data_IF_979723917792
#
_entry.id   IF_979723917792
#
_cell.length_a   1.000
_cell.length_b   1.000
_cell.length_c   1.000
_cell.angle_alpha   90.00
_cell.angle_beta   90.00
_cell.angle_gamma   90.00
#
_symmetry.space_group_name_H-M   'P 1'
#
loop_
_entity.id
_entity.type
_entity.pdbx_description
1 polymer ?
#
# COMPACT_ATOMS: atom_id res chain seq x y z
N UNK A 1 18.06 -19.41 14.65
CA UNK A 1 17.31 -18.30 15.24
C UNK A 1 16.03 -18.33 15.24
N UNK A 2 14.88 -18.66 16.34
CA UNK A 2 13.67 -18.56 15.71
C UNK A 2 13.11 -17.11 16.50
N UNK A 3 12.42 -16.62 15.03
CA UNK A 3 11.85 -16.02 14.78
C UNK A 3 10.46 -15.33 16.20
N UNK A 4 10.82 -14.92 16.95
CA UNK A 4 9.33 -14.86 18.21
C UNK A 4 8.56 -13.84 17.68
N UNK A 5 7.02 -14.54 17.16
CA UNK A 5 5.92 -14.00 16.78
C UNK A 5 5.05 -13.22 17.47
N UNK A 6 5.08 -12.07 17.81
CA UNK A 6 3.91 -11.07 18.70
C UNK A 6 2.53 -11.19 18.06
N UNK A 7 2.65 -11.68 17.41
CA UNK A 7 0.96 -11.61 16.27
C UNK A 7 0.93 -12.90 15.52
N UNK A 8 -0.75 -13.53 15.63
CA UNK A 8 -0.96 -14.43 14.90
C UNK A 8 -2.10 -14.59 14.34
N UNK A 9 -2.90 -15.25 13.28
CA UNK A 9 -3.67 -14.39 12.60
C UNK A 9 -4.95 -15.98 13.15
N UNK A 10 -6.41 -15.49 13.78
CA UNK A 10 -7.63 -16.04 13.56
C UNK A 10 -7.81 -16.73 11.91
N UNK A 11 -7.97 -17.99 11.90
CA UNK A 11 -8.51 -18.76 10.42
C UNK A 11 -9.58 -17.51 10.31
N UNK A 12 -9.20 -17.28 8.34
CA UNK A 12 -10.61 -16.62 7.97
C UNK A 12 -10.93 -18.32 6.51
N UNK A 13 -12.11 -18.50 7.33
CA UNK A 13 -12.55 -19.71 6.90
C UNK A 13 -13.44 -19.50 5.60
N UNK A 14 -12.18 -19.69 4.48
CA UNK A 14 -12.40 -19.73 3.21
C UNK A 14 -11.37 -20.50 2.10
N UNK A 15 -11.67 -21.18 1.57
CA UNK A 15 -10.69 -22.22 1.27
C UNK A 15 -9.78 -21.98 -0.26
N UNK A 16 -10.02 -20.61 -1.06
CA UNK A 16 -9.48 -20.02 -2.20
C UNK A 16 -7.93 -19.60 -1.83
N UNK A 17 -6.77 -20.76 -1.61
CA UNK A 17 -5.94 -20.11 -1.55
C UNK A 17 -5.02 -20.94 -3.00
N UNK A 18 -5.60 -19.75 -3.60
CA UNK A 18 -4.97 -20.12 -5.05
C UNK A 18 -3.65 -19.79 -5.38
N UNK A 19 -2.57 -20.66 -4.99
CA UNK A 19 -0.98 -20.57 -5.62
C UNK A 19 -1.71 -20.10 -7.07
N UNK A 20 -0.97 -19.35 -7.32
CA UNK A 20 -0.42 -18.79 -8.82
C UNK A 20 0.66 -19.35 -9.43
N UNK A 21 0.37 -20.64 -10.14
CA UNK A 21 1.61 -21.26 -10.64
C UNK A 21 2.27 -20.53 -11.48
N UNK A 22 3.70 -19.00 -11.00
CA UNK A 22 3.98 -18.38 -11.85
C UNK A 22 5.64 -18.50 -11.55
N UNK A 23 6.13 -19.34 -12.64
CA UNK A 23 7.72 -19.09 -12.94
C UNK A 23 8.43 -18.95 -11.83
N UNK A 24 9.25 -19.96 -11.87
CA UNK A 24 10.20 -20.38 -11.03
C UNK A 24 11.62 -18.82 -10.89
N UNK A 25 11.78 -17.77 -9.70
CA UNK A 25 12.32 -16.92 -9.21
C UNK A 25 11.23 -15.62 -9.12
N UNK A 26 10.09 -15.78 -8.94
CA UNK A 26 9.27 -14.53 -9.15
C UNK A 26 8.68 -14.57 -7.35
N UNK A 27 8.71 -13.32 -6.62
CA UNK A 27 8.22 -13.12 -5.66
C UNK A 27 7.07 -12.43 -5.88
N UNK A 28 6.01 -12.58 -5.12
CA UNK A 28 4.06 -11.66 -5.45
C UNK A 28 4.09 -11.27 -4.11
N UNK A 29 3.23 -9.98 -4.13
CA UNK A 29 2.50 -9.28 -3.23
C UNK A 29 1.01 -9.59 -3.49
N UNK A 30 0.57 -9.98 -1.82
CA UNK A 30 -1.11 -10.29 -1.79
C UNK A 30 -1.51 -9.33 -0.77
N UNK A 31 -2.61 -8.18 -0.89
CA UNK A 31 -3.22 -7.48 0.71
C UNK A 31 -4.44 -8.21 0.79
N UNK A 32 -4.22 -8.26 2.19
CA UNK A 32 -5.41 -8.60 2.71
C UNK A 32 -5.92 -6.81 3.88
N UNK A 33 -7.52 -7.48 4.59
CA UNK A 33 -7.37 -6.28 5.58
C UNK A 33 -7.65 -7.22 7.00
N UNK A 34 -7.08 -6.78 7.98
CA UNK A 34 -7.34 -7.04 9.43
C UNK A 34 -7.96 -6.21 10.39
N UNK A 35 -8.37 -7.00 11.61
CA UNK A 35 -8.71 -5.74 12.72
C UNK A 35 -7.49 -5.23 13.30
N UNK A 36 -7.53 -4.28 14.29
CA UNK A 36 -6.79 -4.06 15.52
C UNK A 36 -6.08 -5.29 16.44
N UNK A 37 -5.24 -5.47 16.47
CA UNK A 37 -4.76 -6.93 17.22
C UNK A 37 -5.80 -6.46 18.34
N UNK A 38 -6.13 -7.44 18.77
CA UNK A 38 -6.75 -7.96 20.34
C UNK A 38 -6.22 -7.95 21.73
N UNK A 39 -6.25 -7.86 22.72
CA UNK A 39 -5.63 -7.93 24.00
C UNK A 39 -4.63 -8.77 24.25
N UNK A 40 -4.81 -9.94 23.52
CA UNK A 40 -3.61 -11.27 23.20
C UNK A 40 -3.16 -11.47 22.14
N UNK A 41 -2.81 -10.66 21.48
CA UNK A 41 -1.98 -10.53 19.97
C UNK A 41 -2.71 -10.89 19.22
N UNK A 42 -4.15 -11.63 19.07
CA UNK A 42 -4.85 -12.40 17.97
C UNK A 42 -4.88 -10.96 16.92
N UNK A 43 -5.03 -11.12 15.74
CA UNK A 43 -5.39 -10.30 14.51
C UNK A 43 -6.94 -10.89 13.96
N UNK A 44 -7.83 -10.82 13.58
CA UNK A 44 -8.81 -11.29 12.60
C UNK A 44 -8.42 -10.73 11.11
N UNK A 45 -8.09 -11.71 10.51
CA UNK A 45 -8.13 -11.14 8.49
C UNK A 45 -9.75 -11.59 8.69
N UNK A 46 -10.08 -10.24 7.97
CA UNK A 46 -11.32 -9.13 7.46
C UNK A 46 -11.91 -9.78 6.17
N UNK A 47 -10.60 -10.05 5.23
CA UNK A 47 -10.85 -10.31 3.60
C UNK A 47 -9.90 -11.54 2.85
N UNK A 48 -10.11 -11.73 1.96
CA UNK A 48 -8.51 -12.79 1.05
C UNK A 48 -7.74 -12.23 1.07
N UNK A 49 -6.85 -12.65 0.74
CA UNK A 49 -5.44 -12.05 -0.30
C UNK A 49 -5.98 -11.72 -1.50
N UNK A 50 -5.22 -9.97 -2.00
CA UNK A 50 -5.63 -9.89 -3.37
C UNK A 50 -4.64 -9.61 -4.30
N UNK A 51 -4.09 -10.01 -5.30
CA UNK A 51 -2.92 -9.36 -5.91
C UNK A 51 -3.01 -7.91 -6.63
N UNK A 52 -4.28 -7.75 -7.27
CA UNK A 52 -5.09 -6.11 -8.09
C UNK A 52 -5.24 -5.45 -6.84
N UNK A 53 -4.62 -4.38 -6.86
CA UNK A 53 -5.24 -3.33 -5.98
C UNK A 53 -6.70 -2.73 -5.82
N UNK A 54 -7.28 -3.03 -6.82
CA UNK A 54 -8.99 -2.55 -7.38
C UNK A 54 -9.74 -3.54 -6.19
N UNK A 55 -9.75 -5.10 -6.25
CA UNK A 55 -10.19 -6.02 -5.54
C UNK A 55 -9.61 -5.44 -4.60
N UNK A 56 -8.40 -4.81 -3.46
CA UNK A 56 -8.28 -4.86 -2.28
C UNK A 56 -9.44 -3.56 -1.72
N UNK A 57 -9.42 -2.63 -2.83
CA UNK A 57 -10.27 -1.45 -2.54
C UNK A 57 -11.60 -2.02 -2.57
N UNK A 58 -12.21 -3.11 -3.71
CA UNK A 58 -13.57 -3.81 -3.29
C UNK A 58 -13.32 -4.48 -1.57
N UNK A 59 -11.97 -5.08 -1.81
CA UNK A 59 -12.23 -5.99 -0.27
C UNK A 59 -12.64 -5.08 1.36
N UNK A 60 -11.88 -3.81 0.77
CA UNK A 60 -12.20 -2.41 2.16
C UNK A 60 -13.19 -2.39 2.17
N UNK A 61 -14.36 -2.00 1.68
CA UNK A 61 -15.64 -2.16 1.23
C UNK A 61 -16.78 -2.71 1.83
N UNK A 62 -16.36 -4.24 1.53
CA UNK A 62 -17.06 -5.61 2.04
C UNK A 62 -16.64 -5.84 3.41
N UNK A 63 -15.30 -5.28 4.22
CA UNK A 63 -15.26 -5.93 5.28
C UNK A 63 -16.05 -4.33 5.77
N UNK A 64 -15.97 -3.53 5.13
CA UNK A 64 -16.67 -2.26 6.64
C UNK A 64 -18.39 -2.47 6.31
N UNK A 65 -18.66 -3.14 4.79
CA UNK A 65 -20.41 -3.12 5.14
C UNK A 65 -20.75 -4.14 5.98
N UNK A 66 -19.87 -5.64 5.74
CA UNK A 66 -20.63 -6.86 6.02
C UNK A 66 -19.92 -6.56 7.90
N UNK A 67 -18.95 -5.78 8.63
CA UNK A 67 -18.94 -5.84 9.84
C UNK A 67 -19.30 -4.81 10.60
N UNK A 68 -19.89 -3.82 10.23
CA UNK A 68 -20.43 -2.55 10.81
C UNK A 68 -22.02 -2.50 10.32
N UNK A 69 -22.63 -3.14 9.30
CA UNK A 69 -24.20 -3.05 9.17
C UNK A 69 -24.32 -1.49 8.64
N UNK A 70 -23.70 -1.00 8.30
CA UNK A 70 -24.10 0.48 7.82
C UNK A 70 -23.52 0.74 8.79
N UNK A 71 -23.42 1.02 9.88
CA UNK A 71 -22.43 2.10 11.16
C UNK A 71 -20.96 2.36 10.26
N UNK A 72 -20.58 3.43 10.93
CA UNK A 72 -18.93 3.91 10.81
C UNK A 72 -18.22 3.12 11.09
N UNK A 73 -17.57 1.99 10.24
CA UNK A 73 -15.83 1.64 11.39
C UNK A 73 -15.10 2.82 11.61
N UNK A 74 -14.72 2.82 12.90
CA UNK A 74 -14.01 3.46 13.56
C UNK A 74 -12.28 3.34 12.64
N UNK A 75 -11.71 4.25 12.15
CA UNK A 75 -10.72 3.87 11.25
C UNK A 75 -9.40 3.97 11.60
N UNK A 76 -9.48 3.90 12.93
CA UNK A 76 -8.36 3.74 13.93
C UNK A 76 -8.13 2.10 13.73
N UNK A 77 -9.34 1.29 13.37
CA UNK A 77 -9.19 0.22 13.96
C UNK A 77 -9.05 -1.09 12.31
N UNK A 78 -9.11 -0.04 11.35
CA UNK A 78 -8.57 -1.13 9.87
C UNK A 78 -7.02 -1.01 9.99
N UNK A 79 -6.37 -2.58 9.60
CA UNK A 79 -5.11 -2.34 9.25
C UNK A 79 -4.81 -3.45 8.40
N UNK A 80 -3.64 -3.45 7.31
CA UNK A 80 -3.58 -3.99 6.32
C UNK A 80 -2.55 -4.91 6.77
N UNK A 81 -2.81 -6.43 6.13
CA UNK A 81 -2.13 -7.36 6.01
C UNK A 81 -0.94 -7.21 4.58
N UNK A 82 0.00 -7.56 4.36
CA UNK A 82 0.90 -7.91 3.39
C UNK A 82 1.17 -9.19 3.40
N UNK A 83 1.04 -10.36 2.46
CA UNK A 83 1.72 -11.59 2.64
C UNK A 83 2.46 -11.28 0.88
N UNK A 84 4.02 -11.29 0.97
CA UNK A 84 5.38 -12.11 0.31
C UNK A 84 4.98 -13.16 0.28
N UNK A 85 5.29 -13.89 -0.70
CA UNK A 85 5.18 -15.24 -1.18
C UNK A 85 6.29 -15.79 -2.28
N UNK A 86 6.46 -16.75 -2.66
CA UNK A 86 7.60 -17.62 -3.47
C UNK A 86 6.36 -18.49 -3.97
N UNK A 87 6.80 -18.83 -5.28
CA UNK A 87 6.32 -20.29 -5.89
C UNK A 87 7.54 -20.97 -5.61
N UNK A 88 9.06 -21.36 -5.13
CA UNK A 88 9.88 -22.00 -4.66
C UNK A 88 9.06 -23.01 -3.70
N UNK A 89 9.76 -24.62 -4.25
CA UNK A 89 9.39 -25.45 -2.85
C UNK A 89 10.09 -25.98 -2.52
N UNK A 90 11.36 -25.52 -2.73
CA UNK A 90 12.96 -26.26 -2.58
C UNK A 90 13.53 -25.38 -1.08
N UNK A 91 13.67 -26.29 -0.01
CA UNK A 91 14.23 -25.54 1.13
C UNK A 91 15.42 -24.69 1.27
N UNK A 92 16.88 -25.27 0.93
CA UNK A 92 17.73 -23.97 0.00
C UNK A 92 17.82 -23.38 -0.35
N UNK A 93 16.55 -22.79 -1.57
CA UNK A 93 15.70 -21.52 -2.14
C UNK A 93 15.20 -21.20 -1.69
N UNK A 94 14.11 -21.64 -0.55
CA UNK A 94 13.29 -20.52 0.19
C UNK A 94 14.06 -19.87 1.17
N UNK A 95 14.85 -20.57 1.91
CA UNK A 95 16.09 -19.90 2.54
C UNK A 95 16.70 -18.04 2.01
N UNK A 96 16.80 -18.23 0.94
CA UNK A 96 17.35 -17.20 -0.02
C UNK A 96 15.79 -16.13 -0.23
N UNK A 97 14.70 -16.83 -0.65
CA UNK A 97 13.59 -16.41 -1.12
C UNK A 97 13.63 -15.38 0.31
N UNK A 98 13.38 -16.27 1.63
CA UNK A 98 12.51 -15.47 2.48
C UNK A 98 13.66 -14.72 3.24
N UNK A 99 15.24 -14.16 2.70
CA UNK A 99 16.02 -13.36 3.21
C UNK A 99 15.84 -12.14 1.58
N UNK A 100 15.14 -12.31 0.86
CA UNK A 100 14.77 -11.17 -0.12
C UNK A 100 13.50 -10.79 0.18
N UNK A 101 12.78 -11.73 1.01
CA UNK A 101 11.30 -11.01 1.55
C UNK A 101 11.42 -9.46 2.82
N UNK A 102 12.33 -10.57 3.60
CA UNK A 102 13.10 -9.58 4.43
C UNK A 102 13.48 -7.97 4.23
N UNK A 103 13.89 -8.08 3.12
CA UNK A 103 15.03 -7.34 2.62
C UNK A 103 13.86 -6.06 1.64
N UNK A 104 13.07 -6.88 0.71
CA UNK A 104 11.60 -6.01 0.36
C UNK A 104 11.06 -5.07 1.70
N UNK A 105 10.54 -5.92 2.21
CA UNK A 105 9.93 -5.11 3.50
C UNK A 105 10.49 -4.02 4.51
N UNK A 106 11.49 -4.35 4.59
CA UNK A 106 13.03 -3.34 4.74
C UNK A 106 13.50 -2.58 4.03
N UNK A 107 13.05 -2.01 3.01
CA UNK A 107 13.67 -1.07 1.76
C UNK A 107 11.89 -0.45 1.40
N UNK A 108 10.59 -1.18 1.77
CA UNK A 108 9.94 -0.48 1.44
C UNK A 108 9.03 0.12 3.22
N UNK A 109 9.21 0.19 3.72
CA UNK A 109 9.46 0.26 4.92
C UNK A 109 10.26 1.91 5.21
N UNK A 110 11.34 1.50 4.79
CA UNK A 110 12.21 2.87 5.04
C UNK A 110 11.78 3.85 3.67
N UNK A 111 11.49 3.80 2.49
CA UNK A 111 10.89 4.17 1.57
C UNK A 111 9.71 5.31 2.07
N UNK A 112 8.79 4.67 2.66
CA UNK A 112 7.30 4.84 3.35
C UNK A 112 7.76 6.11 4.27
N UNK A 113 8.47 5.20 5.40
CA UNK A 113 9.13 6.56 6.74
C UNK A 113 9.75 7.77 6.08
N UNK A 114 10.49 7.16 5.17
CA UNK A 114 11.08 8.90 4.98
C UNK A 114 9.82 10.01 4.19
N UNK A 115 9.05 9.23 3.24
CA UNK A 115 7.80 9.94 2.83
C UNK A 115 6.98 10.71 3.83
N UNK A 116 6.66 9.48 4.74
CA UNK A 116 5.76 10.03 6.11
C UNK A 116 6.53 11.02 6.54
N UNK A 117 7.34 10.85 7.03
CA UNK A 117 8.31 11.87 7.93
C UNK A 117 8.11 13.48 6.98
N UNK A 118 8.41 13.59 5.55
CA UNK A 118 8.61 14.83 5.28
C UNK A 118 7.53 15.35 5.14
N UNK A 119 6.07 14.84 4.87
CA UNK A 119 4.32 14.72 5.29
C UNK A 119 4.10 15.36 6.68
N UNK A 120 4.81 14.66 7.80
CA UNK A 120 4.61 14.38 9.13
C UNK A 120 3.28 13.94 9.35
N UNK A 121 3.45 12.74 8.89
CA UNK A 121 2.72 11.83 8.86
C UNK A 121 3.09 10.68 9.89
N UNK A 122 2.43 9.55 10.64
CA UNK A 122 2.96 8.22 11.37
C UNK A 122 3.56 7.79 10.63
N UNK A 123 4.05 7.04 10.98
CA UNK A 123 5.79 6.14 10.25
C UNK A 123 4.85 5.12 10.46
N UNK A 124 5.21 4.37 9.08
CA UNK A 124 4.67 2.57 8.53
C UNK A 124 5.58 2.02 9.57
N UNK A 125 4.71 1.10 10.07
CA UNK A 125 5.45 0.00 10.86
C UNK A 125 4.98 -1.61 10.52
N UNK A 126 6.34 -2.78 10.12
CA UNK A 126 5.52 -4.15 9.93
C UNK A 126 5.91 -4.99 11.50
N UNK A 127 4.31 -5.66 11.43
CA UNK A 127 4.56 -6.92 12.08
C UNK A 127 4.74 -7.87 11.92
N UNK A 128 5.88 -8.75 11.90
CA UNK A 128 5.66 -10.53 11.77
C UNK A 128 4.47 -11.09 12.12
N UNK A 129 3.51 -12.02 11.21
CA UNK A 129 2.22 -12.93 11.58
C UNK A 129 3.11 -14.04 11.64
N UNK A 130 2.80 -15.35 12.32
CA UNK A 130 2.95 -16.50 11.90
C UNK A 130 2.37 -16.87 10.86
N UNK A 131 2.61 -16.95 9.64
CA UNK A 131 2.20 -17.41 9.13
C UNK A 131 1.36 -19.19 8.72
N UNK A 132 0.47 -19.72 8.11
CA UNK A 132 0.05 -20.97 8.11
C UNK A 132 0.49 -21.56 6.86
N UNK A 133 1.27 -20.99 5.84
CA UNK A 133 2.26 -21.93 4.45
C UNK A 133 3.56 -21.64 5.22
N UNK A 134 4.37 -22.62 4.76
CA UNK A 134 5.64 -22.44 4.56
C UNK A 134 6.14 -21.75 3.64
N UNK A 135 7.15 -20.99 4.22
CA UNK A 135 7.57 -20.13 3.14
C UNK A 135 7.49 -18.80 2.68
N UNK A 136 6.00 -18.27 2.96
CA UNK A 136 5.64 -17.12 2.89
C UNK A 136 5.42 -16.12 4.17
N UNK A 137 6.00 -14.59 3.89
CA UNK A 137 6.02 -13.81 4.80
C UNK A 137 4.57 -13.16 5.33
N UNK A 138 4.57 -12.89 6.21
CA UNK A 138 2.84 -12.08 5.98
C UNK A 138 3.44 -11.02 7.31
N UNK A 139 3.04 -10.15 7.13
CA UNK A 139 3.23 -8.70 8.09
C UNK A 139 1.74 -7.82 8.32
N UNK A 140 1.22 -7.68 9.56
CA UNK A 140 0.61 -6.40 9.53
C UNK A 140 1.23 -4.81 9.57
N UNK A 141 0.84 -4.40 8.95
CA UNK A 141 0.92 -3.01 8.52
C UNK A 141 0.51 -2.34 9.42
N UNK A 142 0.90 -1.00 10.35
CA UNK A 142 0.09 -0.27 11.20
C UNK A 142 0.66 0.94 9.97
N UNK A 143 0.00 1.79 9.60
CA UNK A 143 0.63 2.99 8.55
C UNK A 143 -0.46 3.98 9.49
N UNK A 144 -0.07 5.10 9.24
CA UNK A 144 -0.79 6.57 8.90
C UNK A 144 -2.27 6.11 8.36
N UNK A 145 -3.31 6.78 9.43
CA UNK A 145 -4.56 6.60 8.97
C UNK A 145 -5.04 7.50 7.70
N UNK A 146 -4.32 8.21 6.94
CA UNK A 146 -4.52 8.99 5.84
C UNK A 146 -4.42 8.00 4.43
N UNK A 147 -3.53 7.26 4.75
CA UNK A 147 -3.27 6.03 3.73
C UNK A 147 -4.21 5.54 3.24
N UNK A 148 -5.32 5.53 4.06
CA UNK A 148 -6.58 4.76 3.83
C UNK A 148 -7.78 5.42 3.04
N UNK A 149 -7.59 6.51 3.55
CA UNK A 149 -9.07 7.61 3.37
C UNK A 149 -9.52 7.57 1.98
N UNK A 150 -8.78 6.80 0.71
CA UNK A 150 -9.49 6.84 -0.54
C UNK A 150 -8.86 6.17 -1.14
N UNK A 151 -9.63 5.83 -2.28
CA UNK A 151 -8.73 4.31 -3.36
C UNK A 151 -7.51 4.61 -4.03
N UNK A 152 -7.10 5.98 -4.29
CA UNK A 152 -5.78 6.54 -4.66
C UNK A 152 -4.75 6.43 -3.46
N UNK A 153 -4.95 6.58 -2.44
CA UNK A 153 -4.20 7.04 -1.09
C UNK A 153 -3.52 5.49 -1.00
N UNK A 154 -4.77 4.61 -0.92
CA UNK A 154 -4.21 2.86 -0.88
C UNK A 154 -3.65 2.48 -2.08
N UNK A 155 -3.60 2.81 -3.22
CA UNK A 155 -3.00 2.82 -4.96
C UNK A 155 -1.59 3.09 -4.71
N UNK A 156 -1.60 4.49 -4.06
CA UNK A 156 0.04 4.87 -3.32
C UNK A 156 0.82 3.86 -2.76
N UNK A 157 0.25 3.83 -1.78
CA UNK A 157 0.97 2.98 -0.85
C UNK A 157 1.44 1.59 -0.73
N UNK A 158 0.54 0.83 -2.09
CA UNK A 158 0.53 -0.12 -2.59
C UNK A 158 1.53 -0.07 -3.51
N UNK A 159 1.50 0.81 -3.86
CA UNK A 159 2.51 1.00 -5.42
C UNK A 159 3.65 1.67 -4.95
N UNK A 160 3.92 2.46 -3.68
CA UNK A 160 5.25 2.42 -2.93
C UNK A 160 6.31 1.29 -2.25
N UNK A 161 4.77 0.25 -1.98
CA UNK A 161 5.10 -0.94 -1.01
C UNK A 161 5.90 -1.98 -2.08
N UNK A 162 5.53 -2.07 -3.16
CA UNK A 162 5.90 -2.99 -4.58
C UNK A 162 6.85 -2.66 -5.36
N UNK A 163 7.07 -1.20 -5.28
CA UNK A 163 7.81 -0.52 -6.48
C UNK A 163 9.80 -0.90 -5.58
N UNK A 164 9.78 -0.90 -3.92
CA UNK A 164 10.41 -0.69 -3.32
C UNK A 164 11.10 -2.39 -3.14
N UNK A 165 10.66 -3.18 -3.84
CA UNK A 165 10.83 -4.77 -4.29
C UNK A 165 11.64 -4.65 -5.06
N UNK A 166 11.81 -3.73 -6.03
CA UNK A 166 12.80 -3.66 -6.78
C UNK A 166 14.15 -4.01 -6.68
N UNK A 167 15.30 -4.71 -7.55
CA UNK A 167 16.25 -4.92 -7.30
C UNK A 167 17.67 -3.28 -7.45
N UNK A 168 17.05 -2.83 -8.34
CA UNK A 168 17.99 -0.94 -8.08
C UNK A 168 17.65 -0.50 -6.52
N UNK A 169 16.58 -0.76 -6.33
CA UNK A 169 16.25 -0.17 -4.22
C UNK A 169 16.11 -1.07 -3.58
N UNK A 170 17.02 -1.86 -3.60
CA UNK A 170 17.46 -2.94 -2.26
C UNK A 170 18.90 -2.77 -2.70
N UNK A 171 19.33 -2.30 -3.07
CA UNK A 171 21.38 -1.72 -3.18
C UNK A 171 21.12 -1.54 -1.71
N UNK A 172 23.03 -1.62 -1.41
CA UNK A 172 23.16 -0.98 0.49
C UNK A 172 23.11 0.20 -0.12
N UNK A 173 23.53 1.49 -1.13
CA UNK A 173 23.48 2.77 -1.67
C UNK A 173 21.81 3.08 -1.20
N UNK A 174 20.98 2.36 -1.32
CA UNK A 174 19.15 2.61 -1.61
C UNK A 174 18.85 2.61 -0.07
N UNK A 175 19.41 1.43 0.76
CA UNK A 175 19.51 1.39 2.16
C UNK A 175 20.19 2.25 2.84
N UNK A 176 20.97 3.50 2.51
CA UNK A 176 21.58 4.37 2.78
C UNK A 176 20.94 5.82 3.03
N UNK A 177 19.68 5.83 2.34
CA UNK A 177 19.45 7.15 1.68
C UNK A 177 18.45 7.37 3.38
N UNK A 178 18.63 8.89 3.39
CA UNK A 178 17.78 9.81 4.54
C UNK A 178 16.80 10.73 4.35
N UNK A 179 16.89 10.99 2.81
CA UNK A 179 16.36 12.68 2.31
C UNK A 179 14.93 12.08 1.74
N UNK A 180 14.36 12.68 1.47
CA UNK A 180 12.68 12.75 0.65
C UNK A 180 13.45 12.65 -1.08
N UNK A 181 14.43 13.92 -1.44
CA UNK A 181 14.45 14.07 -2.20
C UNK A 181 15.54 13.12 -3.37
N UNK A 182 16.21 12.21 -2.22
CA UNK A 182 16.73 11.37 -2.71
C UNK A 182 15.96 10.20 -3.01
N UNK A 183 15.36 9.73 -2.30
CA UNK A 183 14.21 9.16 -2.42
C UNK A 183 13.25 9.18 -4.02
N UNK A 184 13.12 10.64 -3.88
CA UNK A 184 12.18 10.87 -5.53
C UNK A 184 12.98 10.86 -6.56
N UNK A 185 14.08 11.29 -6.57
CA UNK A 185 15.29 10.86 -7.76
C UNK A 185 15.45 9.64 -8.00
N UNK A 186 15.59 8.65 -7.29
CA UNK A 186 15.12 6.79 -7.00
C UNK A 186 14.24 6.57 -7.85
N UNK A 187 13.14 7.16 -7.16
CA UNK A 187 12.15 6.68 -7.79
C UNK A 187 11.45 7.27 -9.61
N UNK A 188 12.06 8.20 -9.65
CA UNK A 188 12.26 8.81 -10.91
C UNK A 188 13.10 8.12 -11.98
N UNK A 189 14.45 7.66 -11.57
CA UNK A 189 14.87 6.37 -12.35
C UNK A 189 14.45 5.02 -12.41
N UNK A 190 13.90 4.82 -11.75
CA UNK A 190 13.03 3.26 -11.62
C UNK A 190 11.63 3.94 -12.65
N UNK A 191 10.87 5.08 -12.77
CA UNK A 191 10.35 5.27 -13.96
C UNK A 191 10.82 5.01 -15.08
N UNK A 192 11.92 5.39 -15.66
CA UNK A 192 12.66 5.15 -16.93
C UNK A 192 12.94 3.79 -17.37
N UNK A 193 12.84 2.62 -16.20
CA UNK A 193 12.73 1.16 -16.43
C UNK A 193 11.89 0.38 -17.42
N UNK A 194 10.69 0.74 -17.35
CA UNK A 194 9.88 0.13 -18.13
C UNK A 194 8.82 -0.21 -17.16
N UNK A 195 8.34 -1.12 -17.67
CA UNK A 195 6.88 -2.26 -17.19
C UNK A 195 5.74 -1.23 -16.53
N UNK A 196 4.47 -1.79 -16.20
CA UNK A 196 3.10 -1.44 -15.57
C UNK A 196 3.88 -0.34 -14.74
N UNK A 197 4.67 -0.66 -13.40
CA UNK A 197 4.54 0.33 -12.39
C UNK A 197 5.77 1.37 -12.88
N UNK A 198 6.65 1.41 -13.21
CA UNK A 198 7.41 2.19 -13.68
C UNK A 198 6.52 3.47 -14.53
N UNK A 199 5.77 2.69 -15.51
CA UNK A 199 4.35 3.74 -15.87
C UNK A 199 3.86 4.49 -15.44
N UNK A 200 3.08 3.55 -14.03
CA UNK A 200 2.27 4.39 -13.04
C UNK A 200 3.14 5.47 -12.43
N UNK A 201 4.28 5.27 -11.95
CA UNK A 201 5.05 6.02 -11.09
C UNK A 201 5.82 7.47 -11.85
N UNK A 202 6.01 7.29 -13.36
CA UNK A 202 6.51 7.85 -14.60
C UNK A 202 5.16 8.93 -14.56
N UNK A 203 3.79 8.74 -14.69
CA UNK A 203 2.25 9.63 -14.47
C UNK A 203 1.83 10.22 -13.36
N UNK A 204 2.71 9.56 -12.26
CA UNK A 204 2.33 9.90 -10.50
C UNK A 204 3.12 10.64 -9.97
N UNK A 205 4.12 10.71 -10.43
CA UNK A 205 5.50 10.74 -9.36
C UNK A 205 5.28 12.51 -8.88
N UNK A 206 5.05 13.26 -10.35
CA UNK A 206 5.38 14.75 -10.10
C UNK A 206 4.35 15.45 -9.25
N UNK A 207 3.26 14.60 -8.75
CA UNK A 207 1.79 14.76 -8.00
C UNK A 207 2.10 14.34 -6.47
N UNK A 208 3.26 13.79 -5.80
CA UNK A 208 2.87 12.94 -4.59
C UNK A 208 2.90 13.54 -3.62
N UNK A 209 4.18 14.64 -3.77
CA UNK A 209 4.53 15.72 -3.10
C UNK A 209 3.19 16.88 -2.69
N UNK A 210 2.51 17.12 -3.52
CA UNK A 210 1.94 18.36 -3.91
C UNK A 210 0.35 17.74 -2.73
N UNK A 211 -0.04 16.17 -3.47
CA UNK A 211 -1.00 15.25 -2.92
C UNK A 211 -0.83 15.14 -1.33
N UNK A 212 0.46 14.42 -0.87
CA UNK A 212 0.40 14.50 0.40
C UNK A 212 0.67 15.56 1.51
N UNK A 213 1.02 16.68 0.86
CA UNK A 213 1.53 17.61 1.84
C UNK A 213 0.23 18.86 1.91
N UNK A 214 -0.83 18.53 1.28
CA UNK A 214 -1.82 19.26 0.57
C UNK A 214 -3.42 18.07 1.33
N UNK A 215 -3.06 17.19 1.99
CA UNK A 215 -4.14 15.76 2.28
C UNK A 215 -4.95 16.99 2.42
N UNK A 216 -4.96 17.45 3.72
CA UNK A 216 -6.22 17.96 4.37
C UNK A 216 -7.19 19.09 3.50
N UNK A 217 -6.43 19.56 2.42
CA UNK A 217 -7.69 20.54 1.96
C UNK A 217 -8.04 19.33 1.15
N UNK A 218 -7.59 18.80 0.60
CA UNK A 218 -7.81 17.83 -0.66
C UNK A 218 -9.01 16.97 -0.25
N UNK A 219 -8.68 16.42 1.24
CA UNK A 219 -9.51 15.37 1.48
C UNK A 219 -10.58 16.20 2.39
N UNK A 220 -10.81 17.23 2.33
CA UNK A 220 -11.42 18.26 3.67
C UNK A 220 -13.53 17.86 3.59
N UNK A 221 -13.96 17.14 4.29
CA UNK A 221 -14.99 16.62 4.75
C UNK A 221 -15.16 16.18 3.28
N UNK A 222 -14.06 15.08 2.94
CA UNK A 222 -14.27 13.06 2.16
C UNK A 222 -14.81 12.60 3.37
N UNK A 223 -15.68 12.13 3.54
CA UNK A 223 -16.06 11.22 4.38
C UNK A 223 -14.93 9.48 3.86
N UNK A 224 -14.23 8.79 4.92
CA UNK A 224 -14.35 7.04 4.09
C UNK A 224 -15.49 6.80 3.66
N UNK A 225 -16.72 6.95 4.70
CA UNK A 225 -17.62 5.74 3.92
C UNK A 225 -18.61 6.26 2.39
N UNK A 226 -17.98 7.56 2.29
CA UNK A 226 -18.69 7.98 0.47
C UNK A 226 -17.17 7.53 0.12
N UNK A 227 -16.26 7.59 0.07
CA UNK A 227 -14.99 6.93 -0.35
C UNK A 227 -15.29 5.49 -0.85
N UNK A 228 -15.20 4.50 -0.06
CA UNK A 228 -15.71 3.22 -0.14
C UNK A 228 -17.95 3.05 -0.12
N UNK A 229 -18.57 3.75 -0.39
CA UNK A 229 -19.83 3.50 -0.98
C UNK A 229 -19.99 2.26 -1.55
N UNK A 230 -21.12 1.44 -1.22
CA UNK A 230 -21.48 0.24 -2.58
C UNK A 230 -22.29 0.76 -3.31
N UNK A 231 -23.19 2.46 -3.81
CA UNK A 231 -23.45 3.00 -4.93
C UNK A 231 -22.14 2.87 -6.22
N UNK A 232 -20.61 3.12 -5.53
CA UNK A 232 -19.59 3.84 -6.32
C UNK A 232 -18.87 2.13 -6.05
N UNK A 233 -19.06 1.48 -5.82
CA UNK A 233 -18.30 0.03 -6.19
C UNK A 233 -18.09 -0.28 -7.35
N UNK A 234 -17.96 -0.30 -9.10
CA UNK A 234 -17.79 -0.30 -9.86
C UNK A 234 -16.85 1.01 -10.40
N UNK A 235 -17.03 1.95 -9.67
CA UNK A 235 -16.08 3.28 -9.86
C UNK A 235 -15.00 3.16 -9.53
N UNK A 236 -15.07 2.64 -8.13
CA UNK A 236 -13.80 2.51 -6.89
C UNK A 236 -12.80 1.02 -7.45
N UNK A 237 -13.23 0.68 -8.07
CA UNK A 237 -12.28 -0.63 -8.71
C UNK A 237 -11.17 0.09 -9.77
N UNK A 238 -11.65 1.10 -10.12
CA UNK A 238 -10.98 1.91 -11.20
C UNK A 238 -10.49 2.83 -10.80
N UNK A 239 -10.56 3.73 -9.53
CA UNK A 239 -9.71 4.88 -9.03
C UNK A 239 -8.75 4.37 -8.22
N UNK A 240 -7.29 4.69 -9.14
CA UNK A 240 -6.09 4.70 -9.22
C UNK A 240 -5.44 5.91 -9.09
N UNK A 241 -4.25 5.87 -8.03
CA UNK A 241 -3.38 7.06 -8.28
C UNK A 241 -3.51 7.59 -9.33
N UNK A 242 -3.39 7.70 -10.64
CA UNK A 242 -3.00 7.88 -11.77
C UNK A 242 -4.31 8.38 -12.56
N UNK A 243 -5.13 8.22 -12.10
CA UNK A 243 -7.00 8.68 -12.80
C UNK A 243 -7.05 10.04 -11.85
N UNK A 244 -6.67 10.08 -10.56
CA UNK A 244 -6.70 11.11 -9.89
C UNK A 244 -5.25 11.96 -10.58
N UNK A 245 -4.13 11.49 -11.18
CA UNK A 245 -3.05 12.58 -11.43
C UNK A 245 -3.47 12.76 -12.80
N UNK A 246 -4.45 12.29 -14.14
CA UNK A 246 -4.61 12.02 -15.06
C UNK A 246 -6.19 13.61 -15.85
N UNK A 247 -6.84 13.79 -14.32
CA UNK A 247 -8.22 14.13 -14.63
C UNK A 247 -9.02 13.63 -14.84
N UNK A 248 -9.12 11.91 -14.38
CA UNK A 248 -10.23 11.02 -14.78
C UNK A 248 -10.71 9.97 -13.38
N UNK A 249 -10.65 10.90 -12.44
CA UNK A 249 -11.30 10.68 -11.19
C UNK A 249 -12.89 10.75 -11.03
N UNK A 250 -13.14 9.74 -11.01
CA UNK A 250 -15.04 9.58 -10.55
C UNK A 250 -15.96 10.77 -9.74
N UNK A 251 -15.06 11.09 -9.06
CA UNK A 251 -15.59 12.08 -8.00
C UNK A 251 -14.61 13.62 -8.23
N UNK A 252 -15.73 14.40 -9.23
CA UNK A 252 -15.65 15.34 -9.26
C UNK A 252 -15.04 16.64 -8.50
N UNK A 253 -15.72 16.69 -7.39
CA UNK A 253 -15.27 17.67 -5.84
C UNK A 253 -13.75 17.25 -5.82
N UNK A 254 -13.56 15.89 -5.98
CA UNK A 254 -12.23 15.86 -5.14
C UNK A 254 -11.36 16.17 -6.12
N UNK A 255 -11.12 15.78 -7.45
CA UNK A 255 -10.48 16.20 -8.75
C UNK A 255 -10.31 17.58 -8.78
N UNK A 256 -11.37 18.72 -8.64
CA UNK A 256 -11.38 19.98 -8.63
C UNK A 256 -10.56 20.37 -7.29
N UNK A 257 -10.55 19.75 -6.04
CA UNK A 257 -9.69 20.39 -5.21
C UNK A 257 -7.79 19.78 -5.57
N UNK A 258 -8.12 18.79 -5.91
CA UNK A 258 -6.47 18.31 -6.70
C UNK A 258 -6.17 19.34 -7.65
N UNK A 259 -7.01 19.37 -8.57
CA UNK A 259 -6.47 20.28 -9.77
C UNK A 259 -5.83 22.02 -9.26
N UNK A 260 -6.90 22.32 -8.01
CA UNK A 260 -6.43 23.54 -7.80
C UNK A 260 -5.17 23.27 -6.86
N UNK A 261 -4.80 22.67 -6.37
CA UNK A 261 -3.83 22.51 -5.35
C UNK A 261 -2.06 21.95 -6.26
N UNK A 262 -2.05 21.63 -7.48
CA UNK A 262 -1.05 20.84 -8.56
C UNK A 262 -1.35 22.59 -9.09
N UNK A 263 -2.24 23.27 -9.65
CA UNK A 263 -2.52 24.18 -10.02
C UNK A 263 -1.43 25.45 -9.84
N UNK A 264 -1.98 25.71 -8.49
CA UNK A 264 -1.22 26.44 -7.49
C UNK A 264 0.48 26.42 -7.49
N UNK A 265 0.89 25.41 -7.93
CA UNK A 265 2.18 25.17 -8.08
C UNK A 265 2.89 25.41 -9.21
N UNK A 266 2.34 25.16 -10.39
CA UNK A 266 2.39 25.68 -11.23
C UNK A 266 2.99 27.14 -11.84
N UNK A 267 2.15 28.22 -11.03
CA UNK A 267 1.98 29.24 -10.77
C UNK A 267 3.52 30.23 -9.76
N UNK A 268 3.89 29.43 -8.86
CA UNK A 268 4.68 29.48 -8.06
C UNK A 268 6.43 29.56 -8.55
N UNK A 269 6.68 28.24 -9.77
CA UNK A 269 8.13 28.38 -10.33
C UNK A 269 8.33 29.30 -11.19
N UNK A 270 7.66 30.32 -11.34
CA UNK A 270 8.12 31.28 -12.63
C UNK A 270 8.11 32.69 -11.40
N UNK A 271 9.44 32.75 -10.70
CA UNK A 271 9.81 34.07 -9.70
C UNK A 271 11.16 33.49 -9.19
N UNK A 272 12.03 33.28 -10.32
CA UNK A 272 13.77 33.37 -9.95
C UNK A 272 14.61 33.56 -11.50
#
# INVERSE_FOLDING_TARGET
METKYKYSLLKYSNPNWYNYGGQANHIYLQWAICDHPTVKGKVKQLSRFDNCRETLCCRIFDALDRQFKGKSMPIDKLRLLVKIGSNSHHSPTQEEYQGRMDRHTKSALRTLNIIEKEHKWSLTKAYPIKSCSFGDKVYMIVASKKWMRAPHLVSLFTLIFRISGDQMLQTPSFMRLKSYKSVMQHMEKFSAGGGSDGAKVKASLKYWGPLLHNYSKIFKGYPMKKAFDRSTYRSHAEEGINRLCEGRCTNHKLQERFNEVVKKKKVVRRAK
#
